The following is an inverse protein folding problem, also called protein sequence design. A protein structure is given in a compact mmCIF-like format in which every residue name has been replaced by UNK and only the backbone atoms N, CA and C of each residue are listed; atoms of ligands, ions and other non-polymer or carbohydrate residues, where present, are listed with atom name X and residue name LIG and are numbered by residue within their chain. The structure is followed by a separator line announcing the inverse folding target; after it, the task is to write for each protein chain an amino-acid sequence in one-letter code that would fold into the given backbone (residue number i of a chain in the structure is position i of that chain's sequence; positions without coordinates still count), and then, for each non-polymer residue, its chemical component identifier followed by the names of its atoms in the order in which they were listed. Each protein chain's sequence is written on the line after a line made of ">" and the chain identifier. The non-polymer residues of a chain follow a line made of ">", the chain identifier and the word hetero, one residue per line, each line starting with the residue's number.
data_IF_020633504756
#
_entry.id   IF_020633504756
#
_cell.length_a   1.000
_cell.length_b   1.000
_cell.length_c   1.000
_cell.angle_alpha   90.00
_cell.angle_beta   90.00
_cell.angle_gamma   90.00
#
_symmetry.space_group_name_H-M   'P 1'
#
loop_
_entity.id
_entity.type
_entity.pdbx_description
1 polymer ?
#
# COMPACT_ATOMS: atom_id res chain seq x y z
N UNK A 1 -0.08 -15.10 -19.03
CA UNK A 1 1.05 -13.85 -19.08
C UNK A 1 1.14 -13.97 -17.73
N UNK A 2 2.42 -14.33 -16.82
CA UNK A 2 2.77 -14.39 -16.06
C UNK A 2 2.59 -13.05 -15.01
N UNK A 3 2.14 -12.94 -13.81
CA UNK A 3 1.61 -11.49 -13.76
C UNK A 3 2.64 -11.33 -13.14
N UNK A 4 4.12 -11.74 -12.62
CA UNK A 4 5.26 -11.09 -12.60
C UNK A 4 5.84 -10.47 -13.72
N UNK A 5 5.53 -10.39 -14.86
CA UNK A 5 5.95 -9.82 -16.02
C UNK A 5 5.45 -8.41 -16.36
N UNK A 6 4.27 -8.15 -15.47
CA UNK A 6 3.53 -6.84 -15.70
C UNK A 6 4.06 -5.91 -14.73
N UNK A 7 4.93 -5.83 -13.87
CA UNK A 7 5.53 -4.75 -12.94
C UNK A 7 4.36 -4.46 -11.89
N UNK A 8 3.36 -5.55 -11.59
CA UNK A 8 2.46 -5.50 -10.49
C UNK A 8 3.18 -5.99 -9.17
N UNK A 9 3.22 -5.94 -8.12
CA UNK A 9 3.16 -6.75 -7.10
C UNK A 9 1.86 -7.80 -7.05
N UNK A 10 2.16 -8.47 -6.93
CA UNK A 10 0.99 -10.00 -7.02
C UNK A 10 1.53 -10.55 -5.77
N UNK A 11 0.97 -10.66 -5.12
CA UNK A 11 1.28 -11.76 -3.92
C UNK A 11 0.95 -13.27 -4.68
N UNK A 12 2.30 -13.76 -4.03
CA UNK A 12 2.57 -15.47 -4.04
C UNK A 12 0.92 -15.99 -3.79
N UNK A 13 0.86 -17.00 -4.27
CA UNK A 13 -0.37 -17.67 -4.01
C UNK A 13 -0.71 -18.08 -2.87
N UNK A 14 0.06 -17.99 -1.82
CA UNK A 14 -0.18 -18.16 -0.43
C UNK A 14 -0.61 -16.98 0.27
N UNK A 15 -1.21 -16.02 -0.13
CA UNK A 15 -2.33 -15.01 0.49
C UNK A 15 -3.55 -15.08 0.55
N UNK A 16 -3.67 -14.98 1.90
CA UNK A 16 -5.47 -15.03 1.65
C UNK A 16 -6.32 -13.79 1.43
N UNK A 17 -6.83 -14.09 0.39
CA UNK A 17 -7.49 -12.64 -0.31
C UNK A 17 -8.49 -12.18 1.03
N UNK A 18 -8.12 -11.14 0.56
CA UNK A 18 -9.22 -9.84 1.70
C UNK A 18 -10.60 -10.71 1.50
N UNK A 19 -11.09 -11.12 2.32
CA UNK A 19 -12.65 -11.42 2.24
C UNK A 19 -13.39 -9.86 1.13
N UNK A 20 -14.58 -10.32 0.37
CA UNK A 20 -14.86 -9.80 -0.43
C UNK A 20 -15.29 -8.12 -0.09
N UNK A 21 -15.53 -8.29 1.27
CA UNK A 21 -15.87 -7.08 2.11
C UNK A 21 -15.00 -6.35 2.70
N UNK A 22 -13.82 -7.02 3.18
CA UNK A 22 -12.73 -5.91 3.36
C UNK A 22 -12.31 -5.46 1.90
N UNK A 23 -12.23 -6.02 1.13
CA UNK A 23 -11.74 -5.40 -0.36
C UNK A 23 -12.31 -4.43 -0.51
N UNK A 24 -13.15 -4.20 -0.76
CA UNK A 24 -14.41 -3.26 -1.09
C UNK A 24 -13.90 -2.30 -0.46
N UNK A 25 -14.02 -2.03 1.26
CA UNK A 25 -13.73 -0.91 2.15
C UNK A 25 -12.03 -0.42 1.75
N UNK A 26 -11.00 -1.48 1.07
CA UNK A 26 -9.89 -0.92 0.69
C UNK A 26 -9.54 -0.05 -0.36
N UNK A 27 -10.96 -0.62 -1.45
CA UNK A 27 -10.72 0.25 -2.69
C UNK A 27 -11.55 1.15 -2.32
N UNK A 28 -12.69 1.41 -1.49
CA UNK A 28 -13.58 2.97 -0.82
C UNK A 28 -12.39 3.51 -0.58
N UNK A 29 -11.79 3.16 0.23
CA UNK A 29 -10.98 4.07 1.17
C UNK A 29 -9.44 4.75 0.78
N UNK A 30 -8.48 3.84 -0.41
CA UNK A 30 -7.44 3.81 -1.05
C UNK A 30 -7.12 3.41 -1.93
N UNK A 31 -8.15 2.95 -2.83
CA UNK A 31 -8.57 2.76 -4.35
C UNK A 31 -8.44 4.27 -4.98
N UNK A 32 -7.36 5.23 -4.73
CA UNK A 32 -7.86 6.88 -4.89
C UNK A 32 -6.22 7.43 -4.56
N UNK A 33 -6.28 8.75 -4.57
CA UNK A 33 -5.21 9.53 -4.35
C UNK A 33 -5.53 9.57 -2.48
N UNK A 34 -4.51 8.96 -2.10
CA UNK A 34 -4.85 8.42 -0.67
C UNK A 34 -3.39 9.05 -0.02
N UNK A 35 -3.50 9.89 1.09
CA UNK A 35 -2.19 9.86 2.16
C UNK A 35 -2.36 8.76 3.31
N UNK A 36 -1.06 8.02 3.84
CA UNK A 36 -0.70 7.04 4.33
C UNK A 36 0.10 7.18 5.14
N UNK A 37 0.54 7.19 6.25
CA UNK A 37 1.93 7.08 7.12
C UNK A 37 2.38 5.58 6.71
N UNK A 38 3.62 5.65 6.86
CA UNK A 38 4.69 4.71 5.86
C UNK A 38 5.67 4.41 7.25
N UNK A 39 5.63 3.55 7.73
CA UNK A 39 6.98 3.41 8.93
C UNK A 39 8.26 2.55 8.01
N UNK A 40 8.94 2.45 8.25
CA UNK A 40 10.81 2.03 7.92
C UNK A 40 11.55 2.32 8.70
N UNK A 41 12.26 0.90 8.82
CA UNK A 41 13.53 1.11 10.11
C UNK A 41 15.02 0.99 9.16
N UNK A 42 15.87 1.97 10.34
CA UNK A 42 16.98 1.80 9.79
C UNK A 42 17.89 1.30 11.39
N UNK A 43 18.87 0.36 11.03
CA UNK A 43 19.05 -0.44 12.62
C UNK A 43 17.87 -0.84 12.94
N UNK A 44 17.56 -0.36 14.11
CA UNK A 44 16.82 -0.47 15.21
C UNK A 44 15.83 0.84 15.13
N UNK A 45 16.24 2.02 14.60
CA UNK A 45 15.23 3.06 14.65
C UNK A 45 14.09 3.13 13.67
N UNK A 46 12.95 2.99 14.05
CA UNK A 46 11.58 3.25 13.45
C UNK A 46 11.61 4.98 12.90
N UNK A 47 11.03 5.06 11.63
CA UNK A 47 11.15 6.46 11.10
C UNK A 47 10.16 6.20 10.36
N UNK A 48 9.17 7.27 10.51
CA UNK A 48 7.73 7.62 10.02
C UNK A 48 7.31 8.43 8.85
N UNK A 49 6.73 8.52 7.81
CA UNK A 49 6.73 10.00 6.76
C UNK A 49 5.35 10.10 6.25
N UNK A 50 4.38 10.78 5.54
CA UNK A 50 3.01 10.63 4.78
C UNK A 50 3.73 10.15 3.54
N UNK A 51 3.08 9.82 3.13
CA UNK A 51 2.86 9.23 0.86
C UNK A 51 1.96 9.58 0.36
N UNK A 52 2.01 10.06 -0.33
CA UNK A 52 0.15 9.85 -1.32
C UNK A 52 0.75 8.13 -1.96
N UNK A 53 -0.35 7.37 -1.97
CA UNK A 53 -0.37 5.82 -2.46
C UNK A 53 -1.86 5.54 -3.03
N UNK A 54 -1.86 4.83 -3.64
CA UNK A 54 -2.84 3.84 -4.38
C UNK A 54 -2.77 2.70 -3.88
N UNK A 55 -4.42 1.97 -3.21
CA UNK A 55 -3.99 0.95 -3.04
C UNK A 55 -4.73 -0.08 -4.46
N UNK A 56 -4.37 -1.43 -4.57
CA UNK A 56 -4.87 -1.97 -6.01
C UNK A 56 -4.59 -3.64 -5.04
N UNK A 57 -4.99 -4.66 -5.26
CA UNK A 57 -5.18 -5.89 -5.12
C UNK A 57 -3.94 -6.19 -3.92
N UNK A 58 -4.36 -6.06 -2.95
CA UNK A 58 -3.25 -5.88 -1.98
C UNK A 58 -2.28 -5.50 -1.68
N UNK A 59 -1.78 -4.34 -2.33
CA UNK A 59 -0.47 -3.94 -2.28
C UNK A 59 -1.12 -1.82 -2.29
N UNK A 60 -0.12 -1.06 -1.78
CA UNK A 60 0.04 0.28 -2.27
C UNK A 60 1.19 0.35 -2.81
N UNK A 61 0.93 1.17 -3.80
CA UNK A 61 1.38 1.66 -4.83
C UNK A 61 2.31 3.93 -5.07
N UNK A 62 3.55 3.97 -4.89
CA UNK A 62 4.02 4.91 -4.44
C UNK A 62 4.71 5.41 -4.98
N UNK A 63 4.48 6.91 -5.78
CA UNK A 63 5.76 7.07 -6.77
C UNK A 63 6.68 8.07 -5.61
N UNK A 64 7.91 7.86 -5.77
CA UNK A 64 8.89 8.47 -4.93
C UNK A 64 10.30 8.48 -5.73
N UNK A 65 11.53 8.27 -4.93
CA UNK A 65 12.40 8.81 -5.37
C UNK A 65 13.64 8.10 -5.07
N UNK A 66 14.24 7.18 -5.73
CA UNK A 66 15.18 6.18 -5.62
C UNK A 66 16.60 6.54 -4.37
N UNK A 67 16.94 7.64 -4.58
CA UNK A 67 17.86 7.59 -3.42
C UNK A 67 17.20 8.40 -2.11
N UNK A 68 15.87 8.36 -2.25
CA UNK A 68 15.32 8.79 -0.74
C UNK A 68 15.99 7.57 0.65
N UNK A 69 15.96 8.67 1.55
CA UNK A 69 16.07 7.64 2.83
C UNK A 69 15.04 6.33 3.22
N UNK A 70 13.87 6.93 2.99
CA UNK A 70 13.43 5.74 2.63
C UNK A 70 13.64 4.42 2.00
N UNK A 71 13.81 4.47 0.71
CA UNK A 71 13.78 3.50 -0.24
C UNK A 71 15.28 3.20 0.38
N UNK A 72 16.50 3.23 0.63
CA UNK A 72 17.43 3.36 1.14
C UNK A 72 17.70 2.34 2.49
N UNK A 73 16.28 2.41 3.44
CA UNK A 73 16.23 1.71 4.40
C UNK A 73 15.40 0.35 4.12
N UNK A 74 14.31 0.85 3.06
CA UNK A 74 13.29 -0.68 2.50
C UNK A 74 14.47 -1.79 1.61
N UNK A 75 15.44 -1.42 1.15
CA UNK A 75 16.72 -1.97 0.72
C UNK A 75 17.32 -2.72 1.45
N UNK A 76 18.05 -2.12 2.93
CA UNK A 76 18.29 -2.71 3.66
C UNK A 76 17.01 -3.70 4.17
N UNK A 77 16.21 -3.16 4.85
CA UNK A 77 14.99 -3.96 5.43
C UNK A 77 14.05 -3.27 5.14
N UNK A 78 13.29 -4.54 4.21
CA UNK A 78 11.55 -4.31 3.45
C UNK A 78 10.84 -4.27 4.39
N UNK A 79 10.44 -4.70 5.54
CA UNK A 79 9.44 -4.84 7.00
C UNK A 79 9.36 -3.18 6.82
N UNK A 80 7.85 -2.88 6.65
CA UNK A 80 6.93 -1.68 6.46
C UNK A 80 6.10 -1.92 7.29
N UNK A 81 5.71 -0.70 8.18
CA UNK A 81 4.29 -0.81 8.96
C UNK A 81 3.74 0.30 8.01
N UNK A 82 2.01 0.14 7.93
CA UNK A 82 1.37 1.78 7.22
C UNK A 82 0.42 2.05 8.42
N UNK A 83 0.23 2.62 8.48
CA UNK A 83 -1.29 3.59 9.01
C UNK A 83 -2.11 4.45 8.05
N UNK A 84 -3.12 4.33 8.00
CA UNK A 84 -4.29 4.89 7.17
C UNK A 84 -5.59 5.57 8.10
N UNK A 85 -6.34 6.00 6.99
CA UNK A 85 -8.10 5.91 7.64
C UNK A 85 -8.18 4.92 8.43
N UNK A 86 -8.46 4.64 9.60
CA UNK A 86 -8.94 3.58 10.04
C UNK A 86 -8.65 2.07 10.15
N UNK A 87 -7.16 2.20 9.85
CA UNK A 87 -6.17 0.83 8.94
C UNK A 87 -4.93 0.95 9.68
N UNK A 88 -4.39 -0.45 9.86
CA UNK A 88 -3.00 -0.19 10.04
C UNK A 88 -2.49 -1.61 9.52
N UNK A 89 -1.19 -1.95 8.96
CA UNK A 89 -0.86 -3.15 8.47
C UNK A 89 0.70 -3.06 8.22
N UNK A 90 1.12 -4.33 8.72
CA UNK A 90 2.15 -5.11 8.17
C UNK A 90 2.27 -4.76 6.84
N UNK A 91 3.88 -4.87 6.13
CA UNK A 91 3.83 -5.30 4.64
C UNK A 91 5.53 -5.26 4.14
N UNK A 92 5.54 -5.86 2.97
CA UNK A 92 7.26 -5.88 2.58
C UNK A 92 6.78 -4.53 1.38
N UNK A 93 7.86 -3.92 1.19
CA UNK A 93 8.37 -2.47 0.76
C UNK A 93 9.15 -3.29 -0.29
N UNK A 94 8.81 -3.14 -1.49
CA UNK A 94 9.77 -3.22 -3.20
C UNK A 94 10.06 -2.06 -3.90
N UNK A 95 10.86 -1.88 -4.41
CA UNK A 95 11.20 -1.01 -5.50
C UNK A 95 11.21 -1.61 -7.07
N UNK A 96 10.40 -1.17 -7.60
CA UNK A 96 9.52 -1.63 -8.86
C UNK A 96 10.64 -0.67 -10.17
N UNK A 97 11.78 -0.16 -9.37
CA UNK A 97 12.08 0.64 -10.62
C UNK A 97 11.91 1.66 -11.32
N UNK A 98 12.59 1.78 -12.41
CA UNK A 98 12.31 2.98 -13.03
C UNK A 98 10.68 3.78 -13.22
N UNK A 99 9.55 4.36 -13.02
CA UNK A 99 8.14 4.78 -13.37
C UNK A 99 8.04 4.33 -15.16
N UNK A 100 8.81 4.76 -15.77
CA UNK A 100 8.77 4.95 -17.48
C UNK A 100 9.48 3.34 -17.72
N UNK A 101 10.06 2.25 -16.62
CA UNK A 101 10.25 1.10 -17.51
C UNK A 101 9.04 0.43 -18.18
N UNK A 102 9.02 -0.37 -18.88
CA UNK A 102 8.26 -1.23 -19.71
C UNK A 102 7.41 -2.00 -18.90
N UNK A 103 8.19 -2.78 -17.72
CA UNK A 103 7.71 -3.71 -17.13
C UNK A 103 6.60 -2.82 -15.98
N UNK A 104 7.17 -1.47 -15.79
CA UNK A 104 5.87 -0.56 -14.86
C UNK A 104 4.65 -0.28 -15.79
N UNK A 105 4.74 -0.44 -17.04
CA UNK A 105 4.33 0.50 -17.81
C UNK A 105 2.35 0.53 -17.50
N UNK A 106 1.56 -0.66 -17.22
CA UNK A 106 0.68 -1.06 -16.53
C UNK A 106 0.18 -0.35 -15.33
N UNK A 107 1.19 -0.27 -14.34
CA UNK A 107 0.74 0.57 -12.72
C UNK A 107 0.89 1.69 -13.33
N UNK A 108 1.88 2.68 -13.68
CA UNK A 108 2.27 4.04 -14.14
C UNK A 108 1.26 4.52 -14.57
N UNK A 109 0.74 3.77 -15.87
CA UNK A 109 -0.49 4.69 -16.46
C UNK A 109 -1.82 4.58 -15.17
N UNK A 110 -1.93 4.08 -14.30
CA UNK A 110 -2.92 3.71 -13.61
C UNK A 110 -2.58 5.16 -12.81
N UNK A 111 -1.32 5.08 -12.08
CA UNK A 111 -0.75 6.03 -11.61
C UNK A 111 -1.07 7.84 -11.59
N UNK A 112 -0.95 7.80 -13.12
CA UNK A 112 -1.03 8.70 -13.62
C UNK A 112 -2.50 9.65 -13.63
N UNK A 113 -3.59 8.27 -14.09
CA UNK A 113 -4.35 8.69 -13.77
C UNK A 113 -5.03 9.09 -11.99
N UNK A 114 -4.87 8.23 -11.17
CA UNK A 114 -5.22 8.31 -10.03
C UNK A 114 -4.30 9.73 -9.60
N UNK A 115 -3.27 10.08 -9.76
CA UNK A 115 -2.76 10.91 -8.92
C UNK A 115 -2.68 12.18 -9.67
N UNK A 116 -3.48 12.19 -10.86
CA UNK A 116 -3.78 13.45 -12.39
C UNK A 116 -3.78 15.11 -11.45
N UNK A 117 -4.30 15.17 -10.15
CA UNK A 117 -4.21 16.45 -9.39
C UNK A 117 -3.02 17.17 -9.66
N UNK A 118 -2.01 16.46 -9.04
CA UNK A 118 -0.61 16.74 -8.61
C UNK A 118 0.48 16.19 -9.57
N UNK A 119 0.20 14.94 -10.48
CA UNK A 119 1.60 14.31 -10.70
C UNK A 119 2.43 15.63 -11.74
N UNK A 120 1.68 15.87 -12.55
CA UNK A 120 1.92 16.73 -13.47
C UNK A 120 2.91 18.60 -12.98
N UNK A 121 2.90 18.59 -11.51
CA UNK A 121 2.75 19.69 -10.52
C UNK A 121 4.60 20.20 -11.32
N UNK A 122 5.33 19.83 -11.45
CA UNK A 122 6.67 19.51 -11.38
C UNK A 122 7.66 19.42 -10.48
N UNK A 123 6.74 18.46 -9.15
CA UNK A 123 7.51 18.41 -8.32
C UNK A 123 8.60 16.55 -8.73
N UNK A 124 7.99 16.23 -9.82
CA UNK A 124 8.26 14.39 -10.37
C UNK A 124 8.85 15.24 -11.92
N UNK A 125 9.80 14.54 -11.63
CA UNK A 125 10.59 14.33 -13.36
C UNK A 125 10.26 12.98 -13.74
N UNK A 126 9.76 12.66 -14.72
CA UNK A 126 9.79 11.32 -15.05
C UNK A 126 10.65 10.99 -16.27
N UNK A 127 11.51 11.57 -16.73
CA UNK A 127 12.49 11.43 -17.28
C UNK A 127 14.16 10.82 -16.37
N UNK A 128 13.84 11.53 -15.27
CA UNK A 128 14.51 10.85 -14.22
C UNK A 128 14.28 9.25 -13.87
N UNK A 129 15.37 8.39 -14.40
CA UNK A 129 15.44 7.37 -14.05
C UNK A 129 15.43 6.83 -12.55
N UNK A 130 15.81 7.51 -11.89
CA UNK A 130 15.66 7.82 -9.95
C UNK A 130 13.63 8.25 -9.95
N UNK A 131 13.12 8.71 -10.76
CA UNK A 131 11.54 8.30 -10.36
C UNK A 131 10.80 6.88 -10.85
N UNK A 132 10.98 6.35 -9.11
CA UNK A 132 10.60 5.35 -9.18
C UNK A 132 8.86 4.61 -8.82
N UNK A 133 8.50 3.65 -9.21
CA UNK A 133 7.22 2.78 -8.30
C UNK A 133 7.69 2.03 -7.28
N UNK A 134 7.79 2.84 -5.74
CA UNK A 134 7.84 1.69 -4.80
C UNK A 134 6.43 0.83 -4.67
N UNK A 135 6.31 -0.16 -4.71
CA UNK A 135 5.43 -1.03 -4.18
C UNK A 135 4.92 -1.49 -2.77
N UNK A 136 3.93 -1.59 -1.83
CA UNK A 136 4.18 -2.19 -0.69
C UNK A 136 3.30 -3.34 -0.78
N UNK A 137 3.49 -4.14 -0.64
CA UNK A 137 2.49 -5.45 -0.53
C UNK A 137 2.32 -5.91 1.16
N UNK A 138 1.12 -5.94 1.15
CA UNK A 138 0.79 -5.84 2.68
C UNK A 138 0.50 -7.46 3.17
N UNK A 139 1.25 -7.95 4.41
CA UNK A 139 1.12 -8.98 4.88
C UNK A 139 0.34 -9.56 6.33
N UNK A 140 0.20 -8.50 6.97
CA UNK A 140 -1.02 -8.41 7.70
C UNK A 140 -1.44 -6.88 7.69
N UNK A 141 -2.89 -7.18 9.03
CA UNK A 141 -3.08 -6.02 8.88
C UNK A 141 -4.68 -5.52 10.03
N UNK A 142 -5.29 -4.55 10.05
CA UNK A 142 -6.19 -4.71 10.91
C UNK A 142 -6.87 -3.47 10.48
N UNK A 143 -8.04 -3.75 9.67
CA UNK A 143 -9.11 -2.52 8.83
C UNK A 143 -10.08 -2.64 9.98
N UNK A 144 -10.63 -0.98 10.18
CA UNK A 144 -11.42 -0.81 10.72
C UNK A 144 -12.52 -0.30 10.10
N UNK A 145 -13.58 -1.05 9.83
CA UNK A 145 -15.39 -0.68 9.47
C UNK A 145 -15.62 0.34 10.16
N UNK A 146 -15.61 1.74 10.43
CA UNK A 146 -17.00 2.76 10.84
C UNK A 146 -17.80 3.37 10.18
N UNK A 147 -18.55 2.38 9.74
CA UNK A 147 -20.01 3.01 8.60
C UNK A 147 -20.82 4.06 9.59
N UNK A 148 -21.74 4.79 9.33
CA UNK A 148 -22.24 5.47 9.57
C UNK A 148 -23.52 5.26 10.42
N UNK A 149 -23.38 3.83 10.99
CA UNK A 149 -24.31 2.90 12.10
C UNK A 149 -23.59 2.86 13.20
N UNK A 150 -22.25 2.67 13.09
CA UNK A 150 -21.02 3.57 13.86
C UNK A 150 -21.43 3.75 15.10
N UNK A 151 -21.82 4.97 14.92
CA UNK A 151 -22.07 6.44 15.77
C UNK A 151 -23.26 6.43 15.92
N UNK A 152 -24.50 5.89 15.54
CA UNK A 152 -25.93 5.74 15.25
C UNK A 152 -26.11 4.96 17.34
N UNK A 153 -25.40 4.01 17.43
CA UNK A 153 -25.84 3.27 18.36
C UNK A 153 -25.12 3.12 19.58
N UNK A 154 -25.03 3.92 20.52
CA UNK A 154 -24.56 3.99 22.08
C UNK A 154 -23.26 2.96 23.12
N UNK A 155 -23.34 1.93 22.22
CA UNK A 155 -23.05 0.91 23.17
C UNK A 155 -21.96 -0.34 22.16
N UNK A 156 -22.32 -0.42 21.34
CA UNK A 156 -21.41 -1.43 21.03
C UNK A 156 -20.26 -1.42 19.75
N UNK A 157 -19.37 -0.93 20.16
CA UNK A 157 -18.31 -1.00 18.73
C UNK A 157 -18.77 -0.25 18.12
N UNK A 158 -18.82 0.33 18.17
CA UNK A 158 -18.18 1.82 16.69
C UNK A 158 -17.20 1.09 15.48
N UNK A 159 -16.75 -0.03 16.40
CA UNK A 159 -15.32 -0.70 15.51
C UNK A 159 -16.11 -2.18 15.02
N UNK A 160 -16.63 -1.81 13.66
CA UNK A 160 -16.88 -3.48 13.09
C UNK A 160 -15.06 -4.06 12.82
N UNK A 161 -14.40 -4.34 13.75
CA UNK A 161 -13.21 -4.96 13.43
C UNK A 161 -12.94 -6.01 12.85
N UNK A 162 -12.97 -6.12 11.33
CA UNK A 162 -12.87 -7.34 10.23
C UNK A 162 -11.71 -8.11 10.54
N UNK A 163 -11.75 -7.83 11.90
CA UNK A 163 -10.68 -9.07 12.75
C UNK A 163 -11.35 -10.38 13.51
N UNK A 164 -12.22 -10.54 12.86
CA UNK A 164 -12.83 -11.68 12.66
C UNK A 164 -12.53 -12.78 12.69
N UNK A 165 -11.93 -14.02 12.80
CA UNK A 165 -11.05 -14.88 12.16
C UNK A 165 -10.88 -15.49 11.01
N UNK A 166 -12.21 -15.29 10.49
CA UNK A 166 -12.71 -15.28 8.86
C UNK A 166 -12.60 -14.04 8.09
N UNK A 167 -13.04 -13.21 8.70
CA UNK A 167 -12.60 -11.57 8.01
C UNK A 167 -11.98 -11.11 7.89
N UNK A 168 -11.18 -10.77 8.57
CA UNK A 168 -9.65 -9.93 8.34
C UNK A 168 -8.54 -10.17 7.08
N UNK A 169 -8.63 -9.27 7.30
CA UNK A 169 -6.90 -9.06 6.97
C UNK A 169 -5.96 -9.42 7.50
N UNK A 170 -6.28 -10.89 7.45
CA UNK A 170 -4.75 -11.96 8.07
C UNK A 170 -4.42 -12.03 6.44
N UNK A 171 -3.57 -11.42 6.04
CA UNK A 171 -2.11 -11.63 5.04
C UNK A 171 -1.75 -12.65 5.94
N UNK A 172 -1.99 -13.39 6.92
CA UNK A 172 -0.85 -14.12 7.25
C UNK A 172 -0.01 -14.87 6.29
N UNK A 173 0.80 -14.50 5.55
CA UNK A 173 1.76 -15.20 4.61
C UNK A 173 2.31 -16.41 5.65
N UNK A 174 2.25 -17.34 5.47
CA UNK A 174 2.66 -18.59 6.39
C UNK A 174 4.62 -18.30 6.08
N UNK A 175 5.45 -17.63 7.47
CA UNK A 175 6.52 -17.40 6.84
C UNK A 175 6.87 -18.75 7.55
N UNK A 176 7.65 -19.19 6.22
CA UNK A 176 8.40 -20.44 6.58
C UNK A 176 9.45 -19.54 6.56
#
# INVERSE_FOLDING_TARGET
>A
MDATEIGICIGDNLMRKLSSEAEKIMIERFGKDTVIALATVEQEMPYVRNVNAYYEDGSFYIITYALSNKIKQIEENPNVAIAGDWFTAHGKGNNLGYFGKEENRIIAEKLKIVFAEWIDNGHNDFDDENTIILCVKLTDGLLLSHGTRVYSDDSESATITLQTDENILSFVGEDS
#
